data_IF_479590250133
#
_entry.id   IF_479590250133
#
_cell.length_a   1.000
_cell.length_b   1.000
_cell.length_c   1.000
_cell.angle_alpha   90.00
_cell.angle_beta   90.00
_cell.angle_gamma   90.00
#
_symmetry.space_group_name_H-M   'P 1'
#
loop_
_entity.id
_entity.type
_entity.pdbx_description
1 polymer ?
#
# COMPACT_ATOMS: atom_id res chain seq x y z
N UNK A 1 8.26 -12.67 -14.73
CA UNK A 1 7.48 -12.50 -13.75
C UNK A 1 6.39 -11.29 -13.89
N UNK A 2 4.83 -11.53 -14.00
CA UNK A 2 3.75 -11.09 -14.72
C UNK A 2 3.49 -9.67 -13.49
N UNK A 3 3.12 -8.77 -14.30
CA UNK A 3 3.60 -7.70 -13.28
C UNK A 3 1.78 -6.99 -12.94
N UNK A 4 1.06 -7.29 -11.75
CA UNK A 4 -0.32 -6.40 -11.61
C UNK A 4 -0.61 -5.13 -12.04
N UNK A 5 0.21 -4.05 -11.15
CA UNK A 5 0.60 -2.88 -11.48
C UNK A 5 1.73 -2.39 -11.78
N UNK A 6 2.05 -1.77 -12.93
CA UNK A 6 3.00 -0.98 -13.30
C UNK A 6 2.55 0.51 -13.92
N UNK A 7 3.63 1.33 -13.50
CA UNK A 7 3.54 2.45 -13.84
C UNK A 7 5.00 3.15 -14.33
N UNK A 8 5.06 4.14 -15.48
CA UNK A 8 6.02 4.33 -16.03
C UNK A 8 6.23 6.06 -15.93
N UNK A 9 6.77 6.97 -15.31
CA UNK A 9 6.93 8.42 -15.35
C UNK A 9 5.79 9.06 -14.85
N UNK A 10 4.98 8.02 -14.25
CA UNK A 10 3.35 8.43 -13.89
C UNK A 10 3.25 9.64 -12.92
N UNK A 11 2.68 10.64 -13.57
CA UNK A 11 2.44 12.13 -12.82
C UNK A 11 0.63 12.40 -13.07
N UNK A 12 0.28 13.11 -11.80
CA UNK A 12 -1.35 13.94 -11.54
C UNK A 12 -1.36 15.14 -10.86
N UNK A 13 -1.79 15.57 -11.24
CA UNK A 13 -1.82 17.39 -10.52
C UNK A 13 -3.40 17.81 -10.46
N UNK A 14 -3.40 18.28 -9.49
CA UNK A 14 -4.64 18.95 -8.60
C UNK A 14 -4.21 20.52 -8.98
N UNK A 15 -4.65 21.28 -10.10
CA UNK A 15 -4.33 22.73 -10.35
C UNK A 15 -2.85 22.69 -10.54
N UNK A 16 -2.32 23.19 -9.77
CA UNK A 16 -0.47 23.46 -9.81
C UNK A 16 -0.19 22.79 -9.33
N UNK A 17 -0.60 21.78 -8.38
CA UNK A 17 0.43 20.20 -6.91
C UNK A 17 0.13 19.49 -7.60
N UNK A 18 1.20 19.11 -7.89
CA UNK A 18 1.38 17.39 -8.32
C UNK A 18 0.61 16.36 -7.15
N UNK A 19 0.47 15.93 -7.38
CA UNK A 19 -0.21 14.42 -6.54
C UNK A 19 0.74 13.16 -6.45
N UNK A 20 1.22 13.33 -7.59
CA UNK A 20 2.60 12.00 -8.43
C UNK A 20 3.13 12.36 -8.90
N UNK A 21 4.01 12.62 -9.54
CA UNK A 21 5.62 13.16 -9.82
C UNK A 21 6.19 11.97 -10.39
N UNK A 22 6.14 11.61 -11.98
CA UNK A 22 7.19 10.71 -11.82
C UNK A 22 7.45 9.46 -11.10
N UNK A 23 6.22 9.06 -10.98
CA UNK A 23 6.19 8.02 -10.01
C UNK A 23 6.51 6.31 -10.92
N UNK A 24 7.43 5.84 -10.51
CA UNK A 24 7.68 4.43 -11.24
C UNK A 24 7.27 3.26 -10.42
N UNK A 25 6.63 2.55 -10.59
CA UNK A 25 6.39 0.98 -9.73
C UNK A 25 6.14 -0.33 -10.15
N UNK A 26 6.50 -0.73 -9.98
CA UNK A 26 6.09 -2.43 -10.40
C UNK A 26 5.62 -3.37 -8.95
N UNK A 27 4.54 -3.85 -8.76
CA UNK A 27 3.95 -4.77 -7.93
C UNK A 27 3.44 -6.14 -8.72
N UNK A 28 4.73 -6.91 -8.22
CA UNK A 28 4.50 -8.71 -9.17
C UNK A 28 3.08 -9.04 -8.79
N UNK A 29 2.17 -9.82 -9.55
CA UNK A 29 1.06 -10.52 -9.47
C UNK A 29 1.32 -11.60 -8.16
N UNK A 30 0.37 -12.01 -7.45
CA UNK A 30 0.43 -12.62 -6.41
C UNK A 30 0.81 -12.23 -4.91
N UNK A 31 1.08 -10.85 -5.10
CA UNK A 31 1.72 -10.78 -3.88
C UNK A 31 0.69 -9.40 -2.90
N UNK A 32 1.05 -9.64 -1.98
CA UNK A 32 0.18 -8.68 -0.86
C UNK A 32 0.90 -7.26 -0.84
N UNK A 33 0.79 -6.24 -1.29
CA UNK A 33 2.05 -5.58 -1.20
C UNK A 33 0.89 -4.35 -0.36
N UNK A 34 1.82 -3.90 0.92
CA UNK A 34 1.41 -1.99 1.12
C UNK A 34 1.94 -1.30 0.82
N UNK A 35 0.89 -0.49 0.39
CA UNK A 35 0.84 1.03 -0.11
C UNK A 35 1.19 1.93 1.00
N UNK A 36 2.76 2.56 1.85
CA UNK A 36 2.25 3.61 2.54
C UNK A 36 2.89 4.92 2.57
N UNK A 37 2.52 5.93 3.44
CA UNK A 37 3.24 7.34 2.84
C UNK A 37 2.12 8.16 3.90
N UNK A 38 2.37 9.34 3.70
CA UNK A 38 1.92 10.05 5.15
C UNK A 38 0.79 10.65 4.22
N UNK A 39 -0.39 11.33 4.76
CA UNK A 39 -1.60 11.79 4.41
C UNK A 39 -1.20 12.99 3.63
N UNK A 40 -1.44 12.71 2.12
CA UNK A 40 -1.71 13.65 0.87
C UNK A 40 -0.54 13.32 -0.10
N UNK A 41 0.37 11.88 1.03
CA UNK A 41 1.74 11.55 0.20
C UNK A 41 0.91 11.17 -1.66
N UNK A 42 -0.05 10.95 -1.98
CA UNK A 42 -0.92 10.14 -3.19
C UNK A 42 -1.17 9.36 -3.52
N UNK A 43 -1.38 8.32 -2.04
CA UNK A 43 -1.42 6.64 -2.14
C UNK A 43 -3.29 6.93 -2.99
N UNK A 44 -4.37 7.67 -2.39
CA UNK A 44 -5.30 7.93 -2.85
C UNK A 44 -5.39 8.00 -4.49
N UNK A 45 -4.41 8.87 -4.86
CA UNK A 45 -4.44 9.10 -6.45
C UNK A 45 -3.58 7.85 -7.15
N UNK A 46 -2.82 7.59 -6.58
CA UNK A 46 -2.73 6.23 -7.72
C UNK A 46 -3.40 5.17 -7.59
N UNK A 47 -4.35 4.77 -6.62
CA UNK A 47 -5.04 3.42 -6.56
C UNK A 47 -6.17 4.34 -7.46
N UNK A 48 -6.95 5.47 -7.51
CA UNK A 48 -7.66 5.55 -8.69
C UNK A 48 -7.16 5.58 -10.05
N UNK A 49 -6.11 6.26 -9.93
CA UNK A 49 -5.62 5.97 -11.67
C UNK A 49 -5.59 4.07 -12.07
N UNK A 50 -5.09 3.85 -10.65
CA UNK A 50 -4.91 2.09 -11.14
C UNK A 50 -6.56 1.40 -11.23
N UNK A 51 -7.33 1.76 -10.99
CA UNK A 51 -8.76 1.66 -11.30
C UNK A 51 -9.52 2.17 -12.35
N UNK A 52 -9.00 3.42 -12.91
CA UNK A 52 -8.86 3.70 -14.18
C UNK A 52 -9.98 5.10 -13.96
N UNK A 53 -10.56 5.69 -12.29
CA UNK A 53 -11.34 6.09 -12.46
C UNK A 53 -10.62 8.22 -12.56
N UNK A 54 -9.59 7.64 -12.39
CA UNK A 54 -8.92 9.56 -13.09
C UNK A 54 -7.85 8.90 -13.84
N UNK A 55 -7.41 9.96 -14.84
CA UNK A 55 -6.51 10.19 -15.97
C UNK A 55 -5.07 10.57 -15.36
N UNK A 56 -4.26 9.96 -15.87
CA UNK A 56 -2.76 10.56 -15.53
C UNK A 56 -2.61 11.84 -16.69
N UNK A 57 -1.78 12.56 -16.09
CA UNK A 57 -1.64 14.21 -16.95
C UNK A 57 -0.24 14.07 -17.00
N UNK A 58 0.46 12.50 -17.04
CA UNK A 58 1.89 12.49 -17.65
C UNK A 58 2.27 11.09 -17.30
N UNK A 59 3.08 10.44 -17.98
CA UNK A 59 3.37 8.70 -18.23
C UNK A 59 1.91 7.69 -18.04
N UNK A 60 2.12 6.98 -17.81
CA UNK A 60 1.10 5.94 -17.51
C UNK A 60 1.22 4.68 -16.24
N UNK A 61 -0.27 4.09 -16.17
CA UNK A 61 -0.38 2.83 -15.19
C UNK A 61 -1.16 1.64 -16.43
N UNK A 62 -0.95 0.92 -15.61
CA UNK A 62 -1.07 -0.48 -16.29
C UNK A 62 -1.05 -1.55 -15.22
N UNK A 63 -2.55 -2.15 -15.25
CA UNK A 63 -2.74 -3.54 -14.50
C UNK A 63 -2.94 -4.35 -15.45
N UNK A 64 -1.80 -5.62 -15.03
CA UNK A 64 -2.05 -6.95 -16.05
C UNK A 64 -0.95 -6.73 -17.30
N UNK A 65 -0.65 -4.68 -17.85
CA UNK A 65 -0.24 -4.84 -18.99
C UNK A 65 -0.90 -4.09 -19.66
N UNK A 66 -2.69 -4.02 -19.12
CA UNK A 66 -3.00 -3.24 -19.90
C UNK A 66 -3.52 -1.83 -19.24
N UNK A 67 -3.97 -0.54 -20.24
CA UNK A 67 -4.65 0.73 -19.68
C UNK A 67 -6.16 0.37 -18.79
N UNK A 68 -6.22 0.51 -17.34
CA UNK A 68 -7.14 0.59 -16.49
C UNK A 68 -8.58 0.90 -17.25
N UNK A 69 -8.37 2.05 -18.26
CA UNK A 69 -9.50 2.66 -18.87
C UNK A 69 -9.77 1.97 -19.85
N UNK A 70 -9.21 0.67 -20.60
CA UNK A 70 -9.42 0.58 -22.19
C UNK A 70 -10.67 -0.30 -21.77
N UNK A 71 -11.66 -0.21 -21.13
CA UNK A 71 -12.85 -0.90 -21.11
C UNK A 71 -13.09 -1.82 -19.75
N UNK A 72 -14.30 -2.52 -19.61
CA UNK A 72 -15.02 -3.13 -18.71
C UNK A 72 -14.30 -4.29 -18.66
N UNK A 73 -13.75 -5.42 -19.22
CA UNK A 73 -12.88 -5.98 -19.21
C UNK A 73 -11.39 -6.25 -18.39
N UNK A 74 -11.03 -5.02 -18.20
CA UNK A 74 -9.87 -4.65 -17.35
C UNK A 74 -10.47 -4.74 -15.64
N UNK A 75 -11.49 -3.75 -16.10
CA UNK A 75 -12.09 -3.67 -14.48
C UNK A 75 -13.12 -5.30 -13.44
N UNK A 76 -12.94 -5.98 -14.79
CA UNK A 76 -13.48 -7.08 -14.27
C UNK A 76 -12.56 -7.63 -13.36
N UNK A 77 -11.34 -7.60 -13.25
CA UNK A 77 -10.25 -8.30 -12.86
C UNK A 77 -9.65 -7.48 -11.67
N UNK A 78 -10.56 -5.91 -11.59
CA UNK A 78 -9.74 -5.30 -10.43
C UNK A 78 -11.18 -5.11 -9.02
N UNK A 79 -10.40 -5.40 -8.15
CA UNK A 79 -11.77 -5.36 -7.01
C UNK A 79 -11.30 -3.91 -6.47
N UNK A 80 -12.27 -2.61 -5.83
CA UNK A 80 -11.93 -1.41 -5.25
C UNK A 80 -12.54 -1.51 -4.32
N UNK A 81 -11.96 -1.11 -2.73
CA UNK A 81 -12.65 -0.83 -1.78
C UNK A 81 -12.10 0.81 -1.49
N UNK A 82 -12.85 1.70 -1.76
CA UNK A 82 -12.42 3.43 -1.30
C UNK A 82 -12.65 3.76 0.32
N UNK A 83 -11.56 4.59 1.05
CA UNK A 83 -11.92 4.61 1.84
C UNK A 83 -12.76 5.16 2.67
N UNK A 84 -13.84 5.63 2.43
CA UNK A 84 -14.73 5.73 3.04
C UNK A 84 -16.30 4.69 2.99
N UNK A 85 -15.41 3.47 2.32
CA UNK A 85 -16.28 2.40 2.19
C UNK A 85 -17.75 2.51 1.65
N UNK A 86 -18.19 3.07 0.24
CA UNK A 86 -18.80 3.69 -0.01
C UNK A 86 -20.16 2.56 -0.34
N UNK A 87 -20.49 2.14 0.49
CA UNK A 87 -21.93 0.81 0.30
C UNK A 87 -23.64 2.40 0.40
N UNK A 88 -24.17 1.67 -0.35
CA UNK A 88 -25.80 2.61 -0.39
C UNK A 88 -26.31 2.59 0.95
N UNK A 89 -26.57 3.33 1.62
CA UNK A 89 -26.73 3.74 2.76
C UNK A 89 -28.10 2.38 3.32
N UNK A 90 -29.18 3.04 2.36
CA UNK A 90 -30.37 2.20 2.19
C UNK A 90 -30.76 0.90 1.86
N UNK A 91 -29.51 0.39 0.82
CA UNK A 91 -29.97 -1.04 0.59
C UNK A 91 -29.29 -1.47 2.07
N UNK A 92 -29.99 -3.43 1.84
CA UNK A 92 -29.36 -4.34 2.19
C UNK A 92 -28.32 -4.57 1.94
N UNK A 93 -27.21 -6.02 2.92
CA UNK A 93 -26.80 -6.30 2.03
C UNK A 93 -27.44 -7.69 0.72
N UNK A 94 -28.31 -7.54 1.04
CA UNK A 94 -28.83 -8.96 0.07
C UNK A 94 -29.23 -7.89 -1.13
N UNK A 95 -29.57 -7.03 -0.72
CA UNK A 95 -29.82 -5.71 -2.31
C UNK A 95 -28.84 -5.36 -3.08
N UNK A 96 -27.59 -5.19 -1.88
CA UNK A 96 -25.86 -4.54 -2.55
C UNK A 96 -25.58 -6.22 -3.81
N UNK A 97 -26.05 -7.08 -2.89
CA UNK A 97 -24.89 -8.62 -3.34
C UNK A 97 -25.82 -8.42 -4.62
N UNK A 98 -27.39 -8.16 -4.83
CA UNK A 98 -28.28 -8.45 -6.21
C UNK A 98 -27.54 -7.60 -7.21
N UNK A 99 -27.40 -6.37 -6.77
CA UNK A 99 -26.95 -5.11 -7.09
C UNK A 99 -25.21 -5.51 -8.28
N UNK A 100 -24.43 -5.46 -7.26
CA UNK A 100 -23.50 -6.15 -7.80
C UNK A 100 -23.36 -7.15 -8.88
N UNK A 101 -24.27 -8.11 -8.78
CA UNK A 101 -24.37 -8.94 -10.23
C UNK A 101 -25.22 -8.34 -11.03
N UNK A 102 -25.76 -7.29 -11.34
CA UNK A 102 -26.74 -6.79 -11.89
C UNK A 102 -25.56 -5.96 -12.65
N UNK A 103 -24.44 -5.53 -11.89
CA UNK A 103 -23.25 -4.72 -12.55
C UNK A 103 -21.91 -5.38 -13.41
N UNK A 104 -21.99 -7.10 -13.19
CA UNK A 104 -20.79 -7.80 -13.08
C UNK A 104 -20.85 -8.78 -13.41
N UNK A 105 -21.99 -9.02 -14.43
CA UNK A 105 -23.15 -10.33 -15.11
C UNK A 105 -22.25 -11.66 -15.73
N UNK A 106 -20.82 -10.94 -16.01
CA UNK A 106 -19.42 -12.35 -16.59
C UNK A 106 -19.04 -12.84 -15.05
N UNK A 107 -18.99 -12.09 -13.85
CA UNK A 107 -17.94 -12.66 -13.08
C UNK A 107 -18.29 -12.11 -11.86
N UNK A 108 -18.93 -13.33 -11.12
CA UNK A 108 -20.07 -12.57 -9.91
C UNK A 108 -20.30 -13.93 -9.45
N UNK A 109 -19.84 -14.05 -7.97
CA UNK A 109 -20.02 -14.70 -6.86
C UNK A 109 -21.15 -14.42 -5.31
N UNK A 110 -22.03 -14.42 -6.05
CA UNK A 110 -22.85 -13.90 -5.01
C UNK A 110 -22.91 -15.13 -3.57
N UNK A 111 -22.74 -16.59 -4.10
CA UNK A 111 -22.79 -17.12 -2.48
C UNK A 111 -21.68 -17.26 -1.89
N UNK A 112 -20.68 -16.69 -2.83
CA UNK A 112 -19.36 -16.27 -1.69
C UNK A 112 -19.34 -15.08 -0.84
N UNK A 113 -20.37 -13.93 -1.43
CA UNK A 113 -20.39 -13.00 -0.53
C UNK A 113 -21.28 -13.09 0.51
N UNK A 114 -22.37 -14.04 0.22
CA UNK A 114 -23.59 -14.23 1.26
C UNK A 114 -22.56 -15.08 2.35
N UNK A 115 -21.56 -16.05 1.62
CA UNK A 115 -21.14 -16.74 3.06
C UNK A 115 -20.65 -16.06 4.22
N UNK A 116 -19.49 -15.33 3.17
CA UNK A 116 -18.74 -14.51 4.22
C UNK A 116 -19.36 -13.65 5.08
N UNK A 117 -20.26 -12.83 4.48
CA UNK A 117 -21.90 -12.06 5.90
C UNK A 117 -22.02 -12.73 6.77
N UNK A 118 -22.67 -13.97 6.37
CA UNK A 118 -23.23 -15.00 7.38
C UNK A 118 -22.35 -15.59 8.54
N UNK A 119 -21.15 -15.47 7.70
CA UNK A 119 -19.70 -16.23 8.91
C UNK A 119 -19.17 -14.80 9.98
N UNK A 120 -19.55 -13.68 9.32
CA UNK A 120 -19.57 -12.43 10.42
C UNK A 120 -20.65 -12.45 11.25
N UNK A 121 -21.74 -12.75 11.09
CA UNK A 121 -23.30 -12.32 11.89
C UNK A 121 -23.47 -11.28 11.52
N UNK A 122 -23.10 -11.13 9.59
CA UNK A 122 -23.96 -9.50 9.39
C UNK A 122 -25.16 -9.63 9.03
N UNK A 123 -26.58 -9.23 9.10
CA UNK A 123 -27.82 -9.84 8.68
C UNK A 123 -27.85 -8.96 7.30
N UNK A 124 -28.41 -9.80 6.21
CA UNK A 124 -28.32 -9.55 4.92
C UNK A 124 -29.47 -8.78 4.55
N UNK A 125 -30.52 -8.57 5.73
CA UNK A 125 -31.95 -7.60 5.34
C UNK A 125 -31.97 -6.59 6.04
N UNK A 126 -31.11 -6.39 7.04
CA UNK A 126 -30.33 -4.82 7.65
C UNK A 126 -29.43 -3.55 6.57
N UNK A 127 -30.21 -2.87 6.65
CA UNK A 127 -29.60 -1.49 5.83
C UNK A 127 -28.30 -1.35 5.99
N UNK A 128 -27.98 -1.25 5.43
CA UNK A 128 -26.26 -0.53 5.87
C UNK A 128 -25.33 0.77 6.04
N UNK A 129 -26.44 1.69 6.19
CA UNK A 129 -26.19 2.63 7.14
C UNK A 129 -26.73 2.04 8.44
N UNK A 130 -27.07 1.26 8.85
CA UNK A 130 -27.43 0.74 10.14
C UNK A 130 -26.69 -0.32 10.71
N UNK A 131 -25.84 -0.65 9.98
CA UNK A 131 -25.00 -1.53 10.23
C UNK A 131 -23.33 -0.83 11.22
N UNK A 132 -22.36 -1.01 11.90
CA UNK A 132 -21.30 -0.83 12.35
C UNK A 132 -20.29 -0.37 11.21
N UNK A 133 -19.01 0.53 11.29
CA UNK A 133 -18.38 0.99 10.61
C UNK A 133 -17.35 -0.69 10.20
N UNK A 134 -17.27 -1.24 11.06
CA UNK A 134 -16.63 -2.55 10.82
C UNK A 134 -17.59 -3.58 9.94
N UNK A 135 -18.43 -3.53 10.59
CA UNK A 135 -19.58 -4.31 9.54
C UNK A 135 -19.60 -3.95 8.00
N UNK A 136 -19.54 -2.46 7.78
CA UNK A 136 -19.96 -1.77 6.74
C UNK A 136 -18.73 -2.15 6.03
N UNK A 137 -17.13 -2.30 6.63
CA UNK A 137 -16.12 -2.80 5.26
C UNK A 137 -16.32 -4.05 5.27
N UNK A 138 -16.93 -5.00 6.11
CA UNK A 138 -16.58 -6.21 5.79
C UNK A 138 -17.25 -6.36 4.49
N UNK A 139 -18.84 -5.74 4.36
CA UNK A 139 -19.47 -6.11 3.34
C UNK A 139 -19.01 -5.50 2.01
N UNK A 140 -18.36 -4.16 2.04
CA UNK A 140 -17.73 -3.51 1.03
C UNK A 140 -16.74 -4.44 0.29
N UNK A 141 -15.94 -5.70 1.35
CA UNK A 141 -14.54 -6.42 1.07
C UNK A 141 -15.22 -7.59 0.29
N UNK A 142 -16.72 -8.17 1.27
CA UNK A 142 -17.12 -9.04 0.52
C UNK A 142 -18.11 -8.64 -1.13
N UNK A 143 -18.54 -7.36 -1.49
CA UNK A 143 -18.63 -7.27 -2.39
C UNK A 143 -17.20 -7.17 -3.76
N UNK A 144 -16.32 -6.60 -3.15
CA UNK A 144 -15.27 -6.53 -4.26
C UNK A 144 -14.65 -7.79 -4.06
N UNK A 145 -14.92 -8.94 -3.20
CA UNK A 145 -14.10 -10.44 -3.29
C UNK A 145 -15.41 -11.00 -4.39
N UNK A 146 -16.76 -10.77 -4.49
CA UNK A 146 -17.52 -11.58 -5.17
C UNK A 146 -17.05 -11.07 -6.61
N UNK A 147 -16.66 -10.32 -7.05
CA UNK A 147 -15.58 -9.98 -8.51
C UNK A 147 -15.00 -11.18 -9.06
N UNK A 148 -14.44 -12.43 -8.27
CA UNK A 148 -12.99 -12.65 -7.83
C UNK A 148 -12.25 -11.87 -8.63
N UNK A 149 -11.73 -10.88 -8.12
CA UNK A 149 -10.69 -10.47 -8.59
C UNK A 149 -9.40 -10.84 -8.86
N UNK A 150 -8.41 -10.52 -9.73
CA UNK A 150 -6.95 -10.78 -9.92
C UNK A 150 -6.35 -9.40 -9.36
N UNK A 151 -6.67 -8.46 -8.97
CA UNK A 151 -6.19 -7.12 -8.04
C UNK A 151 -7.48 -6.97 -7.35
N UNK A 152 -6.90 -6.65 -6.12
CA UNK A 152 -7.88 -6.09 -4.86
C UNK A 152 -7.14 -4.62 -4.51
N UNK A 153 -7.44 -3.58 -5.14
CA UNK A 153 -7.16 -1.95 -4.54
C UNK A 153 -7.79 -2.11 -3.39
N UNK A 154 -7.45 -1.69 -2.59
CA UNK A 154 -8.06 -1.03 -0.91
C UNK A 154 -7.25 0.40 -0.30
N UNK A 155 -7.85 1.05 -0.25
CA UNK A 155 -7.77 2.51 -0.07
C UNK A 155 -8.44 2.87 1.38
N UNK A 156 -7.54 2.90 2.57
CA UNK A 156 -6.97 3.11 4.12
C UNK A 156 -8.79 2.05 4.05
N UNK A 157 -9.04 0.87 4.17
CA UNK A 157 -10.16 -0.16 4.27
C UNK A 157 -10.28 -0.14 5.89
N UNK A 158 -9.25 0.22 7.00
CA UNK A 158 -9.12 -0.04 8.11
C UNK A 158 -9.20 1.40 8.76
N UNK A 159 -8.35 2.34 8.47
CA UNK A 159 -8.27 3.76 8.76
C UNK A 159 -9.48 4.39 10.47
N UNK A 160 -10.35 3.68 9.88
CA UNK A 160 -11.78 4.43 10.39
C UNK A 160 -12.12 3.06 11.72
N UNK A 161 -11.99 1.89 11.57
CA UNK A 161 -12.38 1.10 12.46
C UNK A 161 -11.17 0.92 14.04
N UNK A 162 -12.31 0.71 14.86
CA UNK A 162 -11.78 -0.12 16.35
C UNK A 162 -10.51 -1.49 16.25
N UNK A 163 -9.92 -1.57 16.78
CA UNK A 163 -9.15 -2.30 17.04
C UNK A 163 -9.10 -3.32 16.76
N UNK A 164 -10.59 -4.28 17.10
CA UNK A 164 -10.85 -5.81 16.94
C UNK A 164 -11.45 -5.67 15.80
N UNK A 165 -12.49 -4.58 15.31
CA UNK A 165 -13.04 -4.68 13.66
C UNK A 165 -11.74 -4.67 12.96
N UNK A 166 -10.19 -4.12 12.84
CA UNK A 166 -9.11 -3.90 12.25
C UNK A 166 -8.89 -5.18 12.20
N UNK A 167 -8.58 -6.10 13.29
CA UNK A 167 -8.19 -7.47 12.93
C UNK A 167 -8.84 -8.52 12.42
N UNK A 168 -10.11 -8.40 12.53
CA UNK A 168 -11.66 -8.84 12.10
C UNK A 168 -11.29 -8.70 10.62
N UNK A 169 -10.86 -7.47 9.91
CA UNK A 169 -10.99 -7.79 8.45
C UNK A 169 -9.92 -7.88 7.80
N UNK A 170 -8.78 -7.44 8.64
CA UNK A 170 -6.98 -8.55 8.59
C UNK A 170 -7.63 -9.94 8.10
N UNK A 171 -7.95 -10.55 8.95
CA UNK A 171 -8.22 -11.96 9.00
C UNK A 171 -8.86 -12.39 7.69
N UNK A 172 -10.42 -11.58 7.56
CA UNK A 172 -11.27 -11.69 6.60
C UNK A 172 -10.92 -11.88 5.02
N UNK A 173 -9.88 -10.52 4.99
CA UNK A 173 -8.99 -10.36 3.72
C UNK A 173 -7.53 -11.60 3.48
N UNK A 174 -6.89 -12.05 4.47
CA UNK A 174 -5.80 -13.05 4.29
C UNK A 174 -6.60 -14.49 4.57
N UNK A 175 -7.85 -14.60 4.86
CA UNK A 175 -8.49 -15.85 4.74
C UNK A 175 -8.75 -16.12 2.47
N UNK A 176 -9.23 -14.84 2.58
CA UNK A 176 -9.47 -14.67 0.91
C UNK A 176 -8.93 -14.85 0.11
N UNK A 177 -7.61 -13.96 1.02
CA UNK A 177 -6.30 -14.69 -0.37
C UNK A 177 -5.84 -15.63 -0.37
N UNK A 178 -5.44 -16.23 0.55
CA UNK A 178 -4.77 -17.52 0.84
C UNK A 178 -5.46 -18.67 0.24
N UNK A 179 -7.55 -18.23 -0.45
CA UNK A 179 -8.04 -19.09 -0.82
C UNK A 179 -7.89 -19.35 -2.56
N UNK A 180 -6.94 -17.58 -3.21
CA UNK A 180 -7.24 -17.13 -4.63
C UNK A 180 -5.61 -17.04 -4.73
N UNK A 181 -5.13 -16.46 -6.60
CA UNK A 181 -4.18 -15.61 -6.53
C UNK A 181 -4.06 -14.29 -6.59
N UNK A 182 -5.21 -13.92 -6.09
CA UNK A 182 -5.50 -12.56 -5.56
C UNK A 182 -4.19 -11.37 -5.99
N UNK A 183 -4.00 -10.60 -6.35
CA UNK A 183 -2.85 -9.37 -6.12
C UNK A 183 -3.48 -8.56 -5.07
N UNK A 184 -3.23 -8.05 -3.61
CA UNK A 184 -4.00 -7.07 -2.99
C UNK A 184 -2.42 -5.59 -2.82
N UNK A 185 -3.35 -4.72 -3.20
CA UNK A 185 -2.41 -3.28 -3.04
C UNK A 185 -3.12 -3.01 -2.05
N UNK A 186 -2.99 -2.62 -0.64
CA UNK A 186 -3.58 -1.81 0.43
C UNK A 186 -2.89 -0.80 0.54
N UNK A 187 -3.37 -0.14 0.71
CA UNK A 187 -2.75 1.65 1.56
C UNK A 187 -3.47 1.79 2.53
N UNK A 188 -2.36 2.21 3.94
CA UNK A 188 -2.13 2.65 5.31
C UNK A 188 -1.00 3.48 5.59
N UNK A 189 -1.56 4.12 6.38
CA UNK A 189 -0.84 4.73 7.32
C UNK A 189 -0.31 4.21 8.67
N UNK A 190 -0.56 2.94 9.25
CA UNK A 190 -0.55 1.92 9.98
C UNK A 190 0.43 1.07 9.69
N UNK A 191 1.86 1.06 10.15
CA UNK A 191 2.63 0.27 9.95
C UNK A 191 2.58 -1.68 10.37
N UNK A 192 2.20 -0.68 11.97
CA UNK A 192 1.63 -2.18 12.76
C UNK A 192 0.96 -3.40 12.18
N UNK A 193 0.07 -2.42 11.07
CA UNK A 193 -1.21 -3.38 10.68
C UNK A 193 -0.68 -4.38 9.61
N UNK A 194 0.75 -3.81 8.93
CA UNK A 194 1.22 -4.37 7.60
C UNK A 194 1.90 -5.46 7.66
N UNK A 195 2.74 -5.23 8.87
CA UNK A 195 4.32 -5.83 9.47
C UNK A 195 4.32 -7.58 8.65
N UNK A 196 2.86 -7.72 9.23
CA UNK A 196 2.64 -9.30 9.55
C UNK A 196 1.91 -9.91 8.27
N UNK A 197 1.29 -8.98 7.37
CA UNK A 197 0.53 -9.80 6.59
C UNK A 197 0.94 -8.98 5.07
N UNK A 198 1.85 -8.54 4.96
CA UNK A 198 2.52 -7.78 3.59
C UNK A 198 3.83 -8.20 2.91
N UNK A 199 3.63 -8.75 1.90
CA UNK A 199 5.31 -9.66 1.67
C UNK A 199 5.87 -8.88 0.37
N UNK A 200 5.14 -7.39 0.25
CA UNK A 200 6.16 -6.47 -0.30
C UNK A 200 5.49 -5.04 -0.47
N UNK A 201 6.55 -3.58 -0.21
CA UNK A 201 6.80 -3.11 0.49
C UNK A 201 6.42 -1.66 -0.96
N UNK A 202 5.44 -0.20 -0.63
CA UNK A 202 6.09 0.70 -1.51
C UNK A 202 5.65 1.96 -0.67
N UNK A 203 6.59 2.67 -0.97
CA UNK A 203 6.44 3.84 0.14
C UNK A 203 6.65 5.05 -0.65
N UNK A 204 5.39 5.55 -0.65
CA UNK A 204 5.16 6.77 -1.33
C UNK A 204 5.04 8.15 -0.59
N UNK A 205 6.36 9.08 -0.77
CA UNK A 205 6.75 10.19 0.14
C UNK A 205 6.25 11.56 -1.28
N UNK A 206 6.01 12.67 -0.96
CA UNK A 206 6.54 13.96 -1.77
C UNK A 206 5.89 13.88 -3.12
N UNK A 207 4.90 13.07 -3.70
CA UNK A 207 4.13 12.43 -4.91
C UNK A 207 4.91 11.79 -5.68
N UNK A 208 5.99 10.93 -5.07
CA UNK A 208 7.00 9.90 -5.31
C UNK A 208 7.26 8.95 -4.77
N UNK A 209 7.54 7.91 -5.17
CA UNK A 209 7.97 6.08 -4.93
C UNK A 209 9.53 6.82 -4.13
N UNK A 210 9.97 6.28 -2.67
CA UNK A 210 10.91 6.11 -2.37
C UNK A 210 11.50 5.14 -2.13
N UNK A 211 11.02 3.96 -1.90
CA UNK A 211 11.35 2.72 -1.75
C UNK A 211 10.03 1.49 -2.44
N UNK A 212 10.47 0.62 -2.90
CA UNK A 212 9.60 -0.43 -2.91
C UNK A 212 10.31 -1.49 -3.47
N UNK A 213 10.06 -2.65 -3.01
CA UNK A 213 10.76 -4.16 -3.26
C UNK A 213 9.73 -5.05 -2.22
N UNK A 214 10.31 -6.55 -1.98
CA UNK A 214 9.54 -7.26 -1.25
C UNK A 214 10.19 -7.23 -0.34
N UNK A 215 9.58 -7.30 1.25
CA UNK A 215 10.18 -7.00 2.64
C UNK A 215 11.17 -7.79 3.20
N UNK A 216 11.49 -9.05 2.69
CA UNK A 216 12.15 -9.53 3.24
C UNK A 216 13.76 -9.05 2.35
N UNK A 217 13.52 -8.89 1.44
CA UNK A 217 15.08 -8.30 0.78
C UNK A 217 15.34 -7.23 1.41
N UNK A 218 14.17 -6.13 1.52
CA UNK A 218 14.52 -4.98 1.97
C UNK A 218 15.10 -4.94 3.59
N UNK A 219 14.56 -6.08 4.22
CA UNK A 219 15.43 -6.15 5.91
C UNK A 219 16.34 -6.64 5.57
N UNK A 220 16.82 -7.85 5.00
CA UNK A 220 17.87 -8.45 4.61
C UNK A 220 19.45 -7.49 4.04
N UNK A 221 18.70 -6.48 3.30
CA UNK A 221 19.62 -5.77 2.87
C UNK A 221 20.06 -4.27 3.61
N UNK A 222 18.95 -3.92 4.58
CA UNK A 222 19.28 -2.67 5.08
C UNK A 222 19.54 -2.95 6.94
N UNK A 223 20.30 -2.52 7.16
CA UNK A 223 21.01 -2.43 8.81
C UNK A 223 20.96 -1.14 9.67
N UNK A 224 20.92 -1.01 10.80
CA UNK A 224 21.20 -0.16 12.31
C UNK A 224 22.79 -0.38 11.99
N UNK A 225 23.46 0.74 12.50
CA UNK A 225 24.69 0.77 12.70
C UNK A 225 24.92 1.71 13.70
N UNK A 226 25.81 1.57 14.73
CA UNK A 226 26.07 1.81 16.19
C UNK A 226 27.66 2.21 16.49
N UNK A 227 27.80 2.71 16.42
CA UNK A 227 29.25 3.46 16.03
C UNK A 227 30.24 4.78 16.54
N UNK A 228 30.99 5.31 16.72
CA UNK A 228 31.80 6.17 17.00
C UNK A 228 31.22 7.59 15.96
N UNK A 229 31.06 8.61 17.03
CA UNK A 229 30.95 9.72 15.55
C UNK A 229 32.13 10.60 14.58
N UNK A 230 32.89 10.03 15.16
CA UNK A 230 33.71 10.21 14.31
C UNK A 230 34.33 9.07 12.95
N UNK A 231 34.43 9.55 11.96
CA UNK A 231 34.60 8.56 10.62
C UNK A 231 32.96 8.01 10.48
N UNK A 232 31.56 8.75 10.47
CA UNK A 232 30.75 8.04 10.02
C UNK A 232 30.20 8.74 8.85
N UNK A 233 30.91 9.47 8.63
CA UNK A 233 30.92 9.79 7.09
C UNK A 233 31.26 9.01 5.87
N UNK A 234 31.87 8.18 6.37
CA UNK A 234 32.50 6.65 5.20
C UNK A 234 32.36 5.59 5.88
N UNK A 235 31.57 4.86 6.44
CA UNK A 235 31.31 3.68 7.07
C UNK A 235 31.93 2.60 5.86
N UNK A 236 32.85 1.79 6.22
CA UNK A 236 33.30 0.28 5.50
C UNK A 236 31.66 -0.64 5.14
N UNK A 237 31.59 -0.85 4.20
CA UNK A 237 30.70 -2.13 4.09
C UNK A 237 29.06 -1.64 4.16
N UNK A 238 29.27 -0.01 3.64
CA UNK A 238 27.64 0.47 3.40
C UNK A 238 28.08 1.11 2.57
N UNK A 239 26.90 1.01 1.27
CA UNK A 239 26.84 0.95 0.04
C UNK A 239 25.76 2.72 0.07
N UNK A 240 24.77 2.79 0.80
CA UNK A 240 23.97 4.24 1.04
C UNK A 240 23.75 4.29 2.67
N UNK A 241 24.08 5.52 3.39
CA UNK A 241 23.60 6.06 4.66
C UNK A 241 21.98 6.45 4.22
N UNK A 242 21.04 5.88 4.76
CA UNK A 242 19.36 6.45 4.50
C UNK A 242 19.17 7.38 5.38
N UNK A 243 19.62 6.96 6.58
CA UNK A 243 19.48 8.02 7.66
C UNK A 243 20.42 8.08 8.62
N UNK A 244 20.67 9.40 9.47
CA UNK A 244 21.69 9.76 10.49
C UNK A 244 21.72 10.10 11.37
N UNK A 245 21.74 9.98 12.78
CA UNK A 245 21.70 10.38 14.64
C UNK A 245 22.82 10.11 14.79
N UNK A 246 23.33 11.67 15.56
CA UNK A 246 24.31 12.13 15.57
C UNK A 246 24.17 12.34 17.27
N UNK A 247 24.99 12.02 18.38
CA UNK A 247 25.29 12.65 19.50
C UNK A 247 26.20 13.36 19.84
N UNK A 248 26.87 13.43 20.65
CA UNK A 248 28.57 14.09 20.89
C UNK A 248 29.25 13.11 20.45
N UNK A 249 29.20 11.84 20.96
CA UNK A 249 29.63 10.74 21.23
C UNK A 249 30.17 9.69 20.04
N UNK A 250 28.54 9.67 19.84
CA UNK A 250 28.14 8.17 19.16
C UNK A 250 27.23 8.69 17.72
N UNK A 251 27.43 7.67 16.90
CA UNK A 251 26.16 8.04 15.90
C UNK A 251 25.67 6.56 15.71
N UNK A 252 24.28 6.15 15.36
CA UNK A 252 23.36 5.71 14.96
C UNK A 252 22.93 5.84 13.68
N UNK A 253 23.07 5.08 12.45
CA UNK A 253 23.25 5.02 11.22
C UNK A 253 22.25 4.23 10.37
N UNK A 254 20.90 4.16 9.40
CA UNK A 254 20.27 3.45 8.85
C UNK A 254 20.79 3.20 7.81
N UNK A 255 21.07 1.95 7.56
CA UNK A 255 22.42 1.94 6.52
C UNK A 255 21.93 0.78 5.23
N UNK A 256 21.66 1.15 3.60
CA UNK A 256 21.70 -0.30 2.55
C UNK A 256 22.63 -0.49 2.99
N UNK A 257 23.36 -2.02 3.16
CA UNK A 257 24.76 -2.79 2.92
C UNK A 257 25.01 -2.90 1.80
N UNK A 258 26.10 -2.43 1.31
CA UNK A 258 27.20 -2.51 0.06
C UNK A 258 28.09 -4.11 0.51
N UNK A 259 28.96 -4.20 -0.16
CA UNK A 259 29.82 -5.21 -0.67
C UNK A 259 30.78 -5.12 -0.11
N UNK A 260 30.98 -6.30 1.05
CA UNK A 260 32.31 -6.63 1.71
C UNK A 260 32.14 -6.44 3.56
N UNK A 261 32.42 -6.33 4.48
CA UNK A 261 32.25 -6.40 5.53
C UNK A 261 32.10 -4.92 6.59
N UNK A 262 31.10 -4.82 7.34
CA UNK A 262 31.41 -3.65 8.33
C UNK A 262 32.45 -3.17 9.33
N UNK A 263 32.97 -2.23 8.81
CA UNK A 263 33.91 -1.49 10.21
C UNK A 263 33.41 -2.12 11.44
N UNK A 264 34.56 -2.50 11.91
CA UNK A 264 34.28 -3.72 13.21
C UNK A 264 34.17 -2.86 14.34
N UNK A 265 34.58 -1.43 14.20
CA UNK A 265 34.17 -0.39 15.19
C UNK A 265 32.59 0.00 15.30
N UNK A 266 32.07 -0.48 14.45
CA UNK A 266 30.64 -0.62 14.44
C UNK A 266 29.50 -1.62 14.85
N UNK A 267 28.87 -1.32 15.76
CA UNK A 267 27.77 -2.79 16.20
C UNK A 267 26.78 -2.96 15.19
N UNK A 268 26.41 -3.97 14.35
CA UNK A 268 25.41 -4.07 13.44
C UNK A 268 24.15 -4.61 14.16
N UNK A 269 22.86 -3.88 13.59
CA UNK A 269 21.75 -4.56 14.37
C UNK A 269 20.23 -4.59 13.25
N UNK A 270 19.70 -5.60 13.63
CA UNK A 270 17.99 -5.74 12.55
C UNK A 270 17.67 -4.69 12.18
N UNK A 271 16.76 -4.63 11.24
CA UNK A 271 16.53 -2.77 11.33
C UNK A 271 14.38 -3.93 11.08
N UNK A 272 13.50 -2.71 11.57
CA UNK A 272 12.24 -3.44 11.36
C UNK A 272 11.55 -2.50 10.32
N UNK A 273 10.20 -2.97 10.06
CA UNK A 273 9.77 -2.53 8.80
C UNK A 273 9.71 -1.20 8.90
N UNK A 274 9.34 -1.27 10.13
CA UNK A 274 8.91 0.24 10.63
C UNK A 274 9.73 1.26 10.62
N UNK A 275 11.41 0.96 11.40
CA UNK A 275 12.16 2.00 11.26
C UNK A 275 12.51 2.14 9.66
N UNK A 276 12.76 0.99 8.69
CA UNK A 276 12.79 1.42 7.18
C UNK A 276 12.16 2.25 6.59
N UNK A 277 10.75 2.59 7.04
CA UNK A 277 9.90 3.15 6.60
C UNK A 277 10.07 4.51 6.81
N UNK A 278 10.27 4.42 8.43
CA UNK A 278 10.12 6.20 9.05
C UNK A 278 11.52 6.60 8.49
N UNK A 279 12.46 5.48 8.37
CA UNK A 279 14.01 6.53 7.78
C UNK A 279 13.65 7.14 6.26
N UNK A 280 12.93 6.25 5.64
CA UNK A 280 12.91 6.91 3.74
C UNK A 280 12.10 8.30 3.82
N UNK A 281 11.05 8.39 4.98
CA UNK A 281 10.48 9.10 4.93
C UNK A 281 10.76 10.10 5.60
N UNK A 282 11.77 10.63 6.39
CA UNK A 282 12.37 11.44 6.70
C UNK A 282 13.22 11.75 6.08
N UNK A 283 14.35 11.00 5.40
CA UNK A 283 15.08 11.18 4.55
C UNK A 283 14.59 12.19 3.17
N UNK A 284 13.19 11.92 2.49
CA UNK A 284 12.47 12.40 1.49
C UNK A 284 12.21 14.25 2.26
N UNK A 285 11.84 14.53 3.58
CA UNK A 285 11.61 15.82 3.73
C UNK A 285 12.77 16.34 4.13
N UNK A 286 13.76 15.80 4.25
CA UNK A 286 14.90 16.23 4.29
C UNK A 286 15.29 16.95 2.89
N UNK A 287 15.15 16.11 2.13
CA UNK A 287 15.76 16.61 0.96
C UNK A 287 14.90 17.69 0.18
N UNK A 288 13.58 17.69 0.04
CA UNK A 288 12.77 19.11 -0.13
C UNK A 288 13.34 20.40 0.51
N UNK A 289 13.51 20.05 1.92
CA UNK A 289 14.04 21.31 2.72
C UNK A 289 15.08 21.68 1.98
N UNK A 290 16.13 20.94 2.02
CA UNK A 290 17.23 21.21 1.21
C UNK A 290 17.24 21.81 -0.26
N UNK A 291 16.43 21.50 -1.12
CA UNK A 291 16.07 22.07 -2.42
C UNK A 291 15.37 22.93 -2.07
N UNK A 292 14.60 23.96 -1.13
CA UNK A 292 13.80 25.04 -0.79
C UNK A 292 14.82 25.80 -0.58
N UNK A 293 16.05 25.78 0.20
CA UNK A 293 16.76 26.29 0.89
C UNK A 293 18.15 26.82 0.01
N UNK A 294 18.19 25.83 -1.03
CA UNK A 294 19.15 26.16 -2.02
C UNK A 294 20.92 25.13 -2.03
N UNK A 295 20.59 24.51 -0.75
CA UNK A 295 21.41 23.91 -0.61
C UNK A 295 21.64 22.33 -1.51
N UNK A 296 22.70 22.19 -2.03
CA UNK A 296 23.02 20.75 -2.84
C UNK A 296 22.93 19.69 -1.59
N UNK A 297 22.20 19.08 -2.35
CA UNK A 297 21.72 17.52 -1.49
C UNK A 297 23.18 16.58 -1.52
#
# INVERSE_FOLDING_TARGET
>A
MELAVQTQGLGKRYGRAWALQDCALEVPAGRIAALVGPNGAGKTTLLHLAVGLLRPDAGEVRVFGRDPRAGTSVLADIGFVAQDTPVYRDFTAAELITMGGKLNRRRWDAALARERLAALGIPPDKPAGKLSGGQRAQVALALALAKRPRLLLLDEPIASLDPLARREFMQALMGAVAESETTVLLSSHLLADLERSCDYLVVLQQSRVQLTGPVDELLETHRTLVGPRAGSEAVAGVAKVVRASHTERQSTLLVQRGDGPIDPLWTEHEVTLEDLVLAHLAEADARVTAEAWGVPA
#
